data_IF_810255981468
#
_entry.id   IF_810255981468
#
_cell.length_a   1.000
_cell.length_b   1.000
_cell.length_c   1.000
_cell.angle_alpha   90.00
_cell.angle_beta   90.00
_cell.angle_gamma   90.00
#
_symmetry.space_group_name_H-M   'P 1'
#
loop_
_entity.id
_entity.type
_entity.pdbx_description
1 polymer ?
#
# COMPACT_ATOMS: atom_id res chain seq x y z
N UNK A 1 13.45 6.89 -18.89
CA UNK A 1 12.64 8.17 -18.62
C UNK A 1 11.58 6.91 -17.64
N UNK A 2 11.21 7.52 -16.68
CA UNK A 2 10.00 6.79 -15.60
C UNK A 2 8.82 7.68 -15.64
N UNK A 3 7.59 7.08 -15.95
CA UNK A 3 6.21 7.83 -16.06
C UNK A 3 5.20 7.42 -14.72
N UNK A 4 4.83 7.77 -14.07
CA UNK A 4 3.96 7.96 -12.61
C UNK A 4 2.60 7.69 -13.33
N UNK A 5 1.92 6.65 -13.17
CA UNK A 5 0.29 6.75 -13.42
C UNK A 5 -0.28 6.80 -12.39
N UNK A 6 -0.94 8.23 -11.64
CA UNK A 6 -1.19 8.87 -10.61
C UNK A 6 -1.09 10.16 -10.00
N UNK A 7 -1.26 11.16 -10.35
CA UNK A 7 -1.49 12.65 -10.23
C UNK A 7 -1.89 12.39 -8.55
N UNK A 8 -1.95 11.23 -7.48
CA UNK A 8 -2.52 11.56 -6.30
C UNK A 8 -0.94 11.96 -5.17
N UNK A 9 -1.04 12.39 -4.15
CA UNK A 9 -0.51 12.74 -3.19
C UNK A 9 0.99 11.83 -3.22
N UNK A 10 0.63 10.16 -3.28
CA UNK A 10 2.13 8.59 -3.64
C UNK A 10 2.39 9.51 -4.62
N UNK A 11 1.76 9.59 -6.05
CA UNK A 11 2.65 9.66 -6.84
C UNK A 11 3.53 10.86 -7.12
N UNK A 12 2.80 11.66 -6.99
CA UNK A 12 3.78 12.97 -6.65
C UNK A 12 5.08 13.26 -5.81
N UNK A 13 5.11 12.53 -4.73
CA UNK A 13 5.91 11.93 -3.67
C UNK A 13 6.85 11.33 -4.44
N UNK A 14 6.89 10.33 -4.85
CA UNK A 14 7.80 9.61 -5.73
C UNK A 14 8.11 10.44 -7.36
N UNK A 15 7.63 10.99 -7.87
CA UNK A 15 7.78 12.29 -8.69
C UNK A 15 9.22 13.18 -8.30
N UNK A 16 8.81 13.36 -7.02
CA UNK A 16 9.80 14.20 -6.22
C UNK A 16 10.85 13.27 -6.01
N UNK A 17 10.76 12.35 -5.33
CA UNK A 17 11.96 11.08 -4.95
C UNK A 17 12.71 11.38 -6.33
N UNK A 18 12.27 10.91 -7.32
CA UNK A 18 13.07 10.45 -9.03
C UNK A 18 13.43 11.69 -9.53
N UNK A 19 13.12 12.74 -9.31
CA UNK A 19 13.35 14.23 -9.89
C UNK A 19 14.78 14.86 -8.90
N UNK A 20 14.66 14.58 -7.44
CA UNK A 20 15.82 14.74 -6.63
C UNK A 20 16.71 14.22 -6.89
N UNK A 21 16.33 12.91 -7.53
CA UNK A 21 17.62 12.07 -8.03
C UNK A 21 18.46 12.48 -9.47
N UNK A 22 17.79 13.22 -10.42
CA UNK A 22 17.85 13.39 -11.80
C UNK A 22 17.42 12.56 -12.45
N UNK A 23 16.56 11.59 -12.62
CA UNK A 23 15.96 10.68 -13.41
C UNK A 23 14.88 11.48 -13.58
N UNK A 24 14.71 11.40 -15.04
CA UNK A 24 13.23 12.16 -16.03
C UNK A 24 12.12 11.85 -15.67
N UNK A 25 11.23 12.51 -14.84
CA UNK A 25 10.10 11.94 -14.61
C UNK A 25 8.52 12.79 -15.15
N UNK A 26 7.50 11.67 -15.44
CA UNK A 26 6.55 12.54 -16.19
C UNK A 26 5.52 12.11 -15.10
N UNK A 27 4.51 13.00 -15.02
CA UNK A 27 3.22 12.63 -13.96
C UNK A 27 2.07 12.36 -15.35
N UNK A 28 1.03 11.31 -15.46
CA UNK A 28 0.05 11.32 -15.85
C UNK A 28 -1.19 11.56 -14.75
N UNK A 29 -2.25 12.54 -14.76
CA UNK A 29 -3.28 12.47 -14.08
C UNK A 29 -4.79 12.79 -15.10
N UNK A 30 -5.89 11.70 -14.80
CA UNK A 30 -7.02 11.80 -15.27
C UNK A 30 -7.65 13.12 -15.64
N UNK A 31 -7.86 14.08 -14.33
CA UNK A 31 -8.14 15.26 -14.14
C UNK A 31 -7.26 16.86 -14.75
N UNK A 32 -7.82 16.46 -16.12
CA UNK A 32 -6.95 17.82 -16.85
C UNK A 32 -6.99 19.65 -15.74
N UNK A 33 -8.03 19.86 -14.77
CA UNK A 33 -7.81 20.92 -14.28
C UNK A 33 -6.83 21.00 -13.40
N UNK A 34 -6.39 19.43 -12.98
CA UNK A 34 -5.05 19.14 -11.79
C UNK A 34 -4.06 19.24 -12.45
N UNK A 35 -3.54 18.94 -13.85
CA UNK A 35 -2.60 19.24 -15.01
C UNK A 35 -2.39 20.60 -14.84
N UNK A 36 -3.50 21.34 -15.80
CA UNK A 36 -3.24 22.65 -15.73
C UNK A 36 -2.70 23.69 -14.77
N UNK A 37 -3.48 23.60 -13.74
CA UNK A 37 -3.20 23.85 -12.06
C UNK A 37 -1.74 24.03 -11.76
N UNK A 38 -1.49 22.25 -11.87
CA UNK A 38 0.28 21.70 -11.46
C UNK A 38 1.20 22.12 -12.56
N UNK A 39 0.67 22.68 -13.67
CA UNK A 39 2.14 22.54 -14.72
C UNK A 39 2.20 24.47 -14.75
N UNK A 40 0.90 25.02 -14.13
CA UNK A 40 1.12 26.37 -14.14
C UNK A 40 1.52 27.01 -12.38
N UNK A 41 1.95 26.23 -11.77
CA UNK A 41 1.51 26.67 -10.40
C UNK A 41 2.55 25.79 -9.78
N UNK A 42 3.18 24.70 -10.18
CA UNK A 42 3.69 23.26 -9.46
C UNK A 42 3.46 23.29 -8.02
N UNK A 43 1.91 23.59 -7.78
CA UNK A 43 1.72 23.14 -6.35
C UNK A 43 0.60 21.89 -6.49
N UNK A 44 0.13 21.23 -5.23
CA UNK A 44 -1.01 20.72 -5.29
C UNK A 44 -1.90 20.36 -4.30
N UNK A 45 -2.86 20.20 -4.64
CA UNK A 45 -4.20 20.03 -3.00
C UNK A 45 -3.59 19.14 -2.38
N UNK A 46 -2.34 18.04 -2.20
CA UNK A 46 -2.35 17.08 -1.19
C UNK A 46 -1.32 17.83 -0.91
N UNK A 47 -0.51 18.82 -1.07
CA UNK A 47 0.58 19.25 0.16
C UNK A 47 0.26 20.83 0.12
N UNK A 48 -0.04 21.26 1.54
CA UNK A 48 -0.01 22.55 1.42
C UNK A 48 1.16 23.32 1.60
N UNK A 49 1.31 24.62 0.76
CA UNK A 49 2.45 25.36 0.83
C UNK A 49 3.37 24.82 -0.13
N UNK A 50 3.69 23.87 -0.46
CA UNK A 50 4.39 22.68 -1.16
C UNK A 50 4.74 23.52 -2.60
N UNK A 51 5.43 23.68 -3.25
CA UNK A 51 5.77 24.18 -4.69
C UNK A 51 7.23 22.86 -5.35
N UNK A 52 6.55 22.18 -5.78
CA UNK A 52 7.32 21.07 -6.28
C UNK A 52 8.07 21.63 -7.93
N UNK A 53 9.54 21.01 -7.87
CA UNK A 53 10.32 21.64 -8.91
C UNK A 53 9.84 21.33 -10.87
N UNK A 54 9.90 22.84 -11.23
CA UNK A 54 9.56 22.64 -12.26
C UNK A 54 10.00 22.23 -13.90
N UNK A 55 10.57 21.19 -13.42
CA UNK A 55 11.37 19.86 -14.08
C UNK A 55 10.42 19.07 -13.88
N UNK A 56 9.29 18.71 -13.42
CA UNK A 56 8.65 17.55 -12.79
C UNK A 56 6.70 17.87 -14.26
N UNK A 57 6.61 17.53 -15.09
CA UNK A 57 5.44 18.03 -15.99
C UNK A 57 4.20 16.59 -15.72
N UNK A 58 3.63 16.87 -15.70
CA UNK A 58 2.44 16.79 -15.69
C UNK A 58 1.41 16.57 -17.41
N UNK A 59 0.57 15.39 -17.34
CA UNK A 59 0.04 15.28 -18.24
C UNK A 59 -1.17 14.00 -18.15
N UNK A 60 -2.49 15.15 -18.56
CA UNK A 60 -3.61 14.55 -18.92
C UNK A 60 -3.39 13.05 -20.12
N UNK A 61 -3.00 13.14 -20.97
CA UNK A 61 -3.00 12.29 -22.55
C UNK A 61 -1.90 11.24 -21.89
N UNK A 62 -2.74 9.78 -21.96
CA UNK A 62 -1.78 8.80 -21.56
C UNK A 62 -0.73 8.16 -22.83
N UNK A 63 -0.74 8.55 -23.63
CA UNK A 63 -0.10 8.38 -24.89
C UNK A 63 1.25 9.03 -24.47
N UNK A 64 0.84 10.47 -24.02
CA UNK A 64 2.18 11.27 -23.92
C UNK A 64 2.91 10.97 -22.68
N UNK A 65 2.17 10.34 -21.66
CA UNK A 65 2.56 10.09 -20.22
C UNK A 65 3.41 8.25 -20.47
N UNK A 66 3.36 7.46 -21.84
CA UNK A 66 3.56 6.04 -21.95
C UNK A 66 4.79 6.67 -23.19
N UNK A 67 4.71 7.35 -23.77
CA UNK A 67 6.29 7.95 -24.96
C UNK A 67 7.62 7.63 -24.22
N UNK A 68 8.36 7.11 -24.68
CA UNK A 68 9.22 7.47 -24.22
C UNK A 68 10.13 7.21 -22.67
N UNK A 69 8.79 6.20 -22.41
CA UNK A 69 9.10 5.59 -21.01
C UNK A 69 9.54 4.04 -20.55
N UNK A 70 10.19 4.05 -20.44
CA UNK A 70 11.15 2.63 -20.31
C UNK A 70 10.48 1.65 -18.98
N UNK A 71 10.05 2.63 -17.68
CA UNK A 71 9.38 2.34 -16.70
C UNK A 71 8.17 2.86 -16.07
N UNK A 72 7.00 1.68 -15.60
CA UNK A 72 5.95 2.63 -15.27
C UNK A 72 6.09 2.67 -14.06
N UNK A 73 5.18 3.30 -13.17
CA UNK A 73 5.10 3.50 -11.69
C UNK A 73 3.16 3.59 -11.78
N UNK A 74 2.88 2.72 -11.10
CA UNK A 74 1.39 2.47 -11.38
C UNK A 74 1.06 2.85 -9.71
N UNK A 75 0.69 4.16 -9.83
CA UNK A 75 0.36 4.97 -8.20
C UNK A 75 -1.45 4.85 -8.10
N UNK A 76 -2.17 4.81 -9.00
CA UNK A 76 -3.65 5.20 -8.51
C UNK A 76 -3.83 4.12 -7.52
N UNK A 77 -5.28 3.93 -7.12
CA UNK A 77 -6.20 3.12 -6.41
C UNK A 77 -6.16 1.78 -6.57
N UNK A 78 -6.10 0.67 -6.06
CA UNK A 78 -5.89 -0.53 -6.50
C UNK A 78 -7.47 -1.04 -7.22
N UNK A 79 -8.71 -0.16 -6.80
CA UNK A 79 -10.09 -0.51 -7.54
C UNK A 79 -9.71 0.27 -9.24
N UNK A 80 -8.67 0.85 -9.29
CA UNK A 80 -8.68 1.53 -10.89
C UNK A 80 -7.11 1.16 -11.64
N UNK A 81 -6.67 -0.05 -10.85
CA UNK A 81 -5.05 -0.57 -11.76
C UNK A 81 -5.61 -1.81 -12.26
N UNK A 82 -5.98 -2.62 -12.56
CA UNK A 82 -6.30 -3.49 -13.25
C UNK A 82 -7.30 -2.84 -14.70
N UNK A 83 -8.11 -2.23 -14.43
CA UNK A 83 -9.10 -1.42 -15.69
C UNK A 83 -8.08 -0.68 -16.40
N UNK A 84 -7.04 0.26 -15.72
CA UNK A 84 -6.37 0.92 -16.13
C UNK A 84 -5.01 0.31 -17.61
N UNK A 85 -4.37 -0.92 -16.41
CA UNK A 85 -3.35 -1.45 -17.19
C UNK A 85 -4.08 -2.23 -18.40
N UNK A 86 -5.54 -3.10 -18.31
CA UNK A 86 -6.29 -3.04 -19.54
C UNK A 86 -6.25 -2.10 -20.23
N UNK A 87 -6.74 -1.28 -20.29
CA UNK A 87 -7.19 0.10 -21.56
C UNK A 87 -5.60 0.16 -21.68
N UNK A 88 -4.50 0.03 -21.36
CA UNK A 88 -3.31 0.19 -22.00
C UNK A 88 -2.14 -0.77 -22.14
N UNK A 89 -2.64 -1.69 -22.45
CA UNK A 89 -2.23 -3.24 -22.48
C UNK A 89 -1.34 -3.45 -24.36
N UNK A 90 -1.46 -3.40 -24.92
CA UNK A 90 -0.73 -3.41 -26.40
C UNK A 90 0.25 -2.00 -26.27
N UNK A 91 0.34 -1.43 -25.10
CA UNK A 91 1.14 -0.03 -25.38
C UNK A 91 2.24 -0.33 -24.10
N UNK A 92 2.13 -1.30 -23.10
CA UNK A 92 3.11 -1.66 -22.21
C UNK A 92 3.75 -3.17 -22.10
N UNK A 93 3.24 -3.90 -22.93
CA UNK A 93 4.29 -5.10 -23.03
C UNK A 93 5.75 -5.23 -22.98
N UNK A 94 6.18 -4.19 -23.09
CA UNK A 94 7.87 -4.16 -23.12
C UNK A 94 8.35 -3.22 -22.04
N UNK A 95 7.45 -2.72 -21.38
CA UNK A 95 8.18 -2.12 -20.25
C UNK A 95 7.73 -2.68 -19.11
N UNK A 96 8.81 -1.64 -18.08
CA UNK A 96 8.75 -2.63 -16.59
C UNK A 96 7.66 -1.50 -15.77
N UNK A 97 7.57 -1.96 -14.98
CA UNK A 97 5.91 -1.88 -13.76
C UNK A 97 6.51 -1.78 -12.29
N UNK A 98 6.26 -0.90 -12.32
CA UNK A 98 6.12 -0.66 -10.43
C UNK A 98 4.64 -0.59 -9.91
N UNK A 99 4.61 -1.61 -9.14
CA UNK A 99 3.09 -1.46 -8.41
C UNK A 99 3.18 -0.47 -7.00
N UNK A 100 2.72 0.43 -6.86
CA UNK A 100 2.61 0.73 -5.31
C UNK A 100 1.52 1.14 -4.54
N UNK A 101 0.64 0.57 -5.26
CA UNK A 101 -1.26 0.53 -4.62
C UNK A 101 -0.79 -0.42 -3.42
N UNK A 102 -1.37 -0.18 -2.31
CA UNK A 102 -1.72 -1.47 -1.56
C UNK A 102 -2.84 -1.92 -1.17
N UNK A 103 -3.23 -3.33 -1.62
CA UNK A 103 -4.69 -3.72 -1.09
C UNK A 103 -4.30 -5.03 -2.36
N UNK A 104 -5.65 -5.35 -2.51
CA UNK A 104 -6.48 -6.88 -3.03
C UNK A 104 -7.43 -6.22 -4.06
N UNK A 105 -7.84 -7.07 -4.92
CA UNK A 105 -8.36 -7.38 -5.99
C UNK A 105 -9.54 -8.41 -6.37
N UNK A 106 -10.36 -8.61 -6.25
CA UNK A 106 -10.79 -9.84 -6.64
C UNK A 106 -10.52 -11.04 -5.31
N UNK A 107 -10.05 -10.98 -4.32
CA UNK A 107 -9.65 -12.03 -3.42
C UNK A 107 -8.06 -12.19 -3.91
N UNK A 108 -7.36 -11.28 -4.79
CA UNK A 108 -5.93 -11.76 -4.70
C UNK A 108 -4.95 -10.26 -4.81
N UNK A 109 -3.79 -10.76 -4.88
CA UNK A 109 -2.63 -9.58 -5.23
C UNK A 109 -2.76 -9.11 -6.52
N UNK A 110 -2.37 -7.59 -6.25
CA UNK A 110 -2.73 -7.14 -7.92
C UNK A 110 -1.42 -7.64 -9.12
N UNK A 111 -0.22 -8.33 -8.39
CA UNK A 111 1.22 -8.76 -8.97
C UNK A 111 0.60 -10.27 -9.93
N UNK A 112 -0.72 -10.46 -9.07
CA UNK A 112 -1.40 -11.99 -9.89
C UNK A 112 -2.31 -11.54 -10.61
N UNK A 113 -2.99 -10.76 -10.44
CA UNK A 113 -4.37 -10.08 -11.08
C UNK A 113 -3.37 -8.98 -12.66
N UNK A 114 -2.83 -9.10 -12.59
CA UNK A 114 -1.71 -8.46 -14.03
C UNK A 114 -0.99 -9.48 -14.62
N UNK A 115 -0.66 -10.96 -14.12
CA UNK A 115 -0.14 -11.32 -14.92
C UNK A 115 -0.62 -11.67 -16.22
N UNK A 116 -1.81 -11.11 -17.05
CA UNK A 116 -2.21 -11.68 -18.06
C UNK A 116 -1.91 -10.54 -19.15
N UNK A 117 -1.04 -9.17 -18.82
CA UNK A 117 -1.11 -8.23 -19.07
C UNK A 117 0.22 -7.95 -19.05
N UNK A 118 1.30 -8.57 -17.98
CA UNK A 118 2.97 -8.20 -17.62
C UNK A 118 3.71 -9.04 -17.35
N UNK A 119 4.56 -9.50 -17.26
CA UNK A 119 5.52 -10.88 -17.51
C UNK A 119 5.87 -10.42 -15.99
N UNK A 120 5.65 -11.38 -14.73
CA UNK A 120 6.09 -11.47 -13.53
C UNK A 120 8.07 -10.33 -14.03
N UNK A 121 8.83 -11.05 -14.74
CA UNK A 121 9.94 -10.20 -15.03
C UNK A 121 10.23 -8.75 -14.99
N UNK A 122 9.14 -8.21 -15.38
CA UNK A 122 9.28 -6.64 -16.37
C UNK A 122 7.94 -6.25 -14.91
N UNK A 123 7.47 -6.86 -13.50
CA UNK A 123 6.65 -6.28 -12.83
C UNK A 123 7.99 -6.15 -11.44
N UNK A 124 7.47 -5.11 -10.49
CA UNK A 124 8.09 -4.74 -9.28
C UNK A 124 6.78 -4.22 -8.28
N UNK A 125 7.19 -4.88 -7.08
CA UNK A 125 6.19 -3.71 -5.73
C UNK A 125 7.19 -2.65 -4.86
N UNK A 126 6.93 -1.55 -4.70
CA UNK A 126 7.44 -0.54 -3.98
C UNK A 126 6.29 -0.58 -2.91
N UNK A 127 7.31 -1.03 -1.59
CA UNK A 127 6.29 -0.59 -0.26
C UNK A 127 7.35 -0.63 0.83
N UNK A 128 6.51 -0.22 1.75
CA UNK A 128 7.23 0.14 3.16
C UNK A 128 6.66 1.58 3.65
N UNK A 129 7.19 1.51 5.18
CA UNK A 129 6.64 3.02 5.91
C UNK A 129 7.04 4.00 4.69
N UNK A 130 6.14 4.57 4.91
CA UNK A 130 6.33 6.08 3.98
C UNK A 130 4.70 6.65 3.48
N UNK A 131 4.97 8.13 4.71
CA UNK A 131 4.35 9.13 4.11
C UNK A 131 4.58 9.97 3.23
N UNK A 132 3.82 10.19 2.53
CA UNK A 132 3.48 11.15 0.90
C UNK A 132 4.35 12.57 1.59
N UNK A 133 3.72 12.95 2.94
CA UNK A 133 3.94 14.19 3.70
C UNK A 133 5.24 14.25 4.66
N UNK A 134 5.89 13.51 4.36
CA UNK A 134 7.09 13.11 4.74
C UNK A 134 8.55 13.49 3.86
N UNK A 135 7.59 12.66 3.24
CA UNK A 135 8.87 12.24 1.88
C UNK A 135 8.69 13.83 1.02
N UNK A 136 7.84 14.58 0.77
CA UNK A 136 8.55 15.56 -0.07
C UNK A 136 9.24 16.63 0.69
N UNK A 137 9.07 16.80 2.55
CA UNK A 137 9.74 17.22 3.30
C UNK A 137 11.11 16.07 3.61
N UNK A 138 11.77 15.84 2.85
CA UNK A 138 12.96 15.00 2.89
C UNK A 138 13.42 14.51 4.37
N UNK A 139 12.30 14.37 4.83
CA UNK A 139 12.56 12.92 6.34
C UNK A 139 12.79 11.47 5.91
N UNK A 140 13.59 10.87 6.69
CA UNK A 140 14.39 9.45 6.45
C UNK A 140 13.36 8.99 6.26
N UNK A 141 12.98 8.03 5.08
CA UNK A 141 12.52 7.52 4.79
C UNK A 141 13.14 5.65 3.98
N UNK A 142 12.76 4.18 4.65
CA UNK A 142 13.63 3.55 4.31
C UNK A 142 11.87 2.52 3.77
N UNK A 143 12.41 2.41 2.49
CA UNK A 143 11.12 1.45 1.32
C UNK A 143 12.02 -0.27 0.74
N UNK A 144 10.94 -0.94 0.47
CA UNK A 144 11.67 -2.43 -0.54
C UNK A 144 10.74 -2.20 -1.45
N UNK A 145 12.12 -2.34 -2.97
CA UNK A 145 11.61 -2.51 -3.87
C UNK A 145 11.40 -3.94 -4.11
N UNK A 146 10.48 -4.97 -4.65
CA UNK A 146 10.45 -6.44 -4.26
C UNK A 146 10.24 -6.78 -6.18
N UNK A 147 11.13 -7.57 -6.59
CA UNK A 147 10.78 -8.20 -7.99
C UNK A 147 11.05 -9.64 -8.12
N UNK A 148 10.84 -10.44 -8.85
CA UNK A 148 11.46 -11.85 -9.21
C UNK A 148 12.56 -11.53 -9.87
N UNK A 149 12.94 -10.02 -10.70
CA UNK A 149 14.36 -9.65 -11.40
C UNK A 149 14.78 -9.09 -10.84
N UNK A 150 16.07 -9.56 -10.11
CA UNK A 150 16.88 -9.01 -9.43
C UNK A 150 18.26 -7.90 -9.76
N UNK A 151 17.92 -8.18 -11.39
CA UNK A 151 18.82 -6.36 -12.11
C UNK A 151 17.75 -5.30 -12.15
N UNK A 152 16.27 -5.74 -12.55
CA UNK A 152 15.23 -4.93 -12.27
C UNK A 152 15.03 -4.15 -10.85
N UNK A 153 15.24 -4.86 -10.37
CA UNK A 153 14.96 -4.25 -8.35
C UNK A 153 16.53 -3.55 -8.05
N UNK A 154 17.38 -3.71 -8.63
CA UNK A 154 18.91 -3.38 -8.17
C UNK A 154 18.65 -2.02 -9.67
N UNK A 155 18.30 -1.78 -10.96
CA UNK A 155 17.83 -0.81 -11.14
C UNK A 155 16.80 0.18 -10.65
N UNK A 156 15.86 -0.30 -10.13
CA UNK A 156 14.64 0.46 -9.26
C UNK A 156 15.16 1.35 -8.56
N UNK A 157 16.25 0.37 -7.42
CA UNK A 157 16.83 0.62 -6.07
C UNK A 157 17.82 2.12 -6.50
N UNK A 158 18.31 2.15 -7.78
CA UNK A 158 19.61 2.89 -8.01
C UNK A 158 19.00 4.43 -8.32
N UNK A 159 17.47 4.12 -8.81
CA UNK A 159 16.97 5.08 -9.54
C UNK A 159 16.45 6.31 -8.27
N UNK A 160 15.23 5.41 -7.64
CA UNK A 160 14.89 5.61 -6.27
C UNK A 160 15.65 6.55 -4.92
N UNK A 161 16.84 5.48 -5.09
CA UNK A 161 17.73 6.00 -3.72
C UNK A 161 18.21 7.22 -3.62
N UNK A 162 18.35 8.15 -2.71
CA UNK A 162 18.76 9.13 -2.14
C UNK A 162 18.67 9.47 -0.98
N UNK A 163 19.70 10.79 -0.21
CA UNK A 163 20.15 10.58 0.94
C UNK A 163 19.17 10.93 2.25
N UNK A 164 17.67 10.80 1.89
CA UNK A 164 16.83 10.76 2.58
C UNK A 164 15.65 10.02 2.22
N UNK A 165 16.26 8.93 0.98
CA UNK A 165 15.26 8.00 0.57
C UNK A 165 15.80 6.68 0.14
N UNK A 166 15.84 5.65 1.37
CA UNK A 166 16.63 4.47 0.80
C UNK A 166 15.83 3.45 0.77
N UNK A 167 16.19 2.83 -0.31
CA UNK A 167 15.66 1.52 -1.14
C UNK A 167 16.54 0.40 -0.96
N UNK A 168 15.77 -0.69 -0.37
CA UNK A 168 15.94 -2.09 0.09
C UNK A 168 15.28 -3.23 -1.28
N UNK A 169 16.34 -3.71 -1.52
CA UNK A 169 15.73 -4.66 -2.70
C UNK A 169 15.04 -6.14 -1.93
N UNK A 170 14.01 -6.80 -2.72
CA UNK A 170 13.62 -8.15 -2.12
C UNK A 170 13.40 -9.21 -3.47
N UNK A 171 13.43 -10.23 -2.98
CA UNK A 171 12.54 -10.94 -4.41
C UNK A 171 11.20 -11.57 -3.67
N UNK A 172 10.74 -11.07 -2.86
CA UNK A 172 8.97 -11.70 -1.99
C UNK A 172 8.15 -11.20 -2.50
N UNK A 173 7.66 -10.78 -3.72
CA UNK A 173 6.89 -9.70 -4.43
C UNK A 173 4.89 -10.00 -3.48
N UNK A 174 5.08 -11.63 -3.38
CA UNK A 174 4.20 -11.59 -2.25
C UNK A 174 3.92 -11.34 -1.34
N UNK A 175 4.91 -11.73 -0.19
CA UNK A 175 4.75 -11.14 0.72
C UNK A 175 4.96 -9.58 1.05
N UNK A 176 5.49 -8.74 0.25
CA UNK A 176 5.51 -7.42 0.30
C UNK A 176 3.86 -6.84 0.06
N UNK A 177 3.67 -7.02 -1.09
CA UNK A 177 2.12 -6.80 -0.97
C UNK A 177 1.26 -7.25 -0.12
N UNK A 178 0.99 -8.53 0.32
CA UNK A 178 0.38 -8.81 1.17
C UNK A 178 0.83 -7.96 2.46
N UNK A 179 1.56 -7.62 3.24
CA UNK A 179 2.02 -6.91 4.19
C UNK A 179 1.52 -5.71 4.05
N UNK A 180 1.68 -5.06 2.47
CA UNK A 180 1.26 -3.54 2.11
C UNK A 180 -0.48 -3.46 2.25
N UNK A 181 -1.30 -4.89 2.01
CA UNK A 181 -2.67 -4.78 1.88
C UNK A 181 -3.36 -5.08 3.35
N UNK A 182 -2.86 -5.87 3.99
CA UNK A 182 -3.53 -6.14 5.28
C UNK A 182 -3.30 -5.05 6.38
N UNK A 183 -1.98 -4.38 6.54
CA UNK A 183 -1.82 -3.38 7.38
C UNK A 183 -2.76 -2.76 7.88
N UNK A 184 -3.29 -1.88 6.35
CA UNK A 184 -4.47 -1.07 6.39
C UNK A 184 -5.77 -1.38 6.86
N UNK A 185 -6.09 -2.89 7.06
CA UNK A 185 -6.79 -3.36 7.75
C UNK A 185 -6.76 -3.17 9.37
N UNK A 186 -5.61 -3.52 9.41
CA UNK A 186 -5.01 -3.77 10.95
C UNK A 186 -4.85 -2.63 11.66
N UNK A 187 -4.65 -1.51 10.66
CA UNK A 187 -4.75 0.18 11.12
C UNK A 187 -6.25 0.67 11.45
N UNK A 188 -7.49 0.22 10.51
CA UNK A 188 -8.72 0.59 11.47
C UNK A 188 -8.92 -0.23 12.52
N UNK A 189 -8.57 -1.62 12.79
CA UNK A 189 -8.83 -2.23 14.60
C UNK A 189 -7.87 -1.56 15.13
N UNK A 190 -6.52 -0.64 14.83
CA UNK A 190 -5.66 0.03 15.83
C UNK A 190 -6.77 1.11 16.06
N UNK A 191 -7.05 1.36 15.05
CA UNK A 191 -7.83 3.33 15.57
C UNK A 191 -8.96 2.71 16.73
N UNK A 192 -9.87 1.92 16.65
CA UNK A 192 -11.14 1.62 17.27
C UNK A 192 -10.40 1.09 18.59
N UNK A 193 -9.53 0.45 18.98
CA UNK A 193 -8.80 0.23 20.54
C UNK A 193 -8.41 1.62 20.80
N UNK A 194 -7.62 2.58 20.30
CA UNK A 194 -7.02 3.62 21.02
C UNK A 194 -8.78 4.53 20.78
N UNK A 195 -9.50 4.77 20.15
CA UNK A 195 -10.63 5.31 20.32
C UNK A 195 -11.78 4.98 21.45
N UNK A 196 -11.96 3.90 21.79
CA UNK A 196 -12.06 3.33 23.12
C UNK A 196 -10.93 3.35 24.34
N UNK A 197 -9.97 3.67 24.08
CA UNK A 197 -9.23 3.93 25.28
C UNK A 197 -8.69 2.54 26.10
N UNK A 198 -8.60 1.79 25.28
CA UNK A 198 -8.59 -0.07 26.30
C UNK A 198 -7.53 0.05 27.05
N UNK A 199 -6.59 0.88 26.66
CA UNK A 199 -5.18 0.43 27.16
C UNK A 199 -4.04 -0.11 26.47
N UNK A 200 -2.54 0.02 27.01
CA UNK A 200 -1.64 -0.13 25.62
C UNK A 200 -1.19 -1.88 25.97
N UNK A 201 -1.86 -2.48 27.22
CA UNK A 201 -1.21 -3.90 26.69
C UNK A 201 -2.40 -4.77 25.46
N UNK A 202 -3.31 -3.91 25.87
CA UNK A 202 -4.50 -4.26 24.35
C UNK A 202 -4.10 -3.98 22.98
N UNK A 203 -3.72 -2.87 22.95
CA UNK A 203 -2.66 -2.65 21.67
C UNK A 203 -1.24 -3.25 21.72
N UNK A 204 -0.57 -3.33 22.62
CA UNK A 204 0.30 -4.08 22.03
C UNK A 204 -0.13 -5.70 21.90
N UNK A 205 -1.09 -6.31 22.63
CA UNK A 205 -1.18 -7.76 22.12
C UNK A 205 -1.91 -7.58 20.76
N UNK A 206 -2.56 -6.23 20.48
CA UNK A 206 -3.31 -6.51 18.92
C UNK A 206 -2.20 -6.17 18.09
N UNK A 207 -1.53 -5.45 18.39
CA UNK A 207 -0.13 -5.14 17.12
C UNK A 207 0.61 -6.58 16.67
N UNK A 208 0.80 -7.61 17.64
CA UNK A 208 1.62 -8.47 18.05
C UNK A 208 0.82 -9.71 16.77
N UNK A 209 -0.67 -9.87 17.61
CA UNK A 209 -1.16 -10.93 17.13
C UNK A 209 -2.16 -10.70 15.94
N UNK A 210 -1.61 -9.44 15.36
CA UNK A 210 -2.06 -8.79 13.85
C UNK A 210 -0.77 -9.14 13.01
N UNK A 211 0.65 -8.90 13.56
CA UNK A 211 1.30 -9.34 12.62
C UNK A 211 1.62 -11.02 12.62
N UNK A 212 0.78 -11.62 13.55
CA UNK A 212 0.97 -13.01 13.54
C UNK A 212 -0.25 -13.33 12.59
N UNK A 213 -1.25 -13.24 12.26
CA UNK A 213 -2.18 -13.14 11.53
C UNK A 213 -1.65 -12.83 9.76
N UNK A 214 -1.04 -11.94 10.00
CA UNK A 214 -0.58 -11.51 8.55
C UNK A 214 0.95 -12.81 8.29
N UNK A 215 1.48 -13.11 9.15
CA UNK A 215 2.12 -14.16 8.82
C UNK A 215 1.69 -15.42 8.07
N UNK A 216 0.12 -15.55 9.23
CA UNK A 216 0.27 -16.96 8.57
C UNK A 216 -0.44 -16.88 6.96
N UNK A 217 -1.32 -15.58 6.60
CA UNK A 217 -1.35 -15.43 5.23
C UNK A 217 -0.29 -15.32 4.27
N UNK A 218 0.61 -14.49 4.93
CA UNK A 218 1.80 -14.57 4.05
C UNK A 218 2.77 -15.48 3.70
N UNK A 219 2.84 -16.70 4.66
CA UNK A 219 3.57 -17.67 4.64
C UNK A 219 2.77 -18.64 3.53
N UNK A 220 1.43 -18.95 3.82
CA UNK A 220 0.46 -20.04 2.92
C UNK A 220 0.51 -19.75 1.94
N UNK A 221 0.69 -18.14 1.37
CA UNK A 221 1.01 -17.76 -0.21
C UNK A 221 2.41 -17.56 -0.88
N UNK A 222 3.30 -18.29 0.17
CA UNK A 222 4.28 -18.23 -0.72
C UNK A 222 5.43 -17.50 -0.50
N UNK A 223 4.81 -16.46 0.47
CA UNK A 223 5.57 -15.49 1.14
C UNK A 223 6.82 -15.61 2.16
N UNK A 224 7.48 -15.02 2.43
CA UNK A 224 8.93 -15.42 3.14
C UNK A 224 8.77 -14.50 4.82
N UNK A 225 8.90 -15.25 5.67
CA UNK A 225 9.50 -14.63 7.29
C UNK A 225 10.09 -13.58 7.14
N UNK A 226 11.27 -13.58 6.86
CA UNK A 226 11.97 -12.26 7.09
C UNK A 226 11.13 -11.00 6.39
N UNK A 227 10.40 -10.97 5.14
CA UNK A 227 9.64 -10.15 4.63
C UNK A 227 8.73 -9.08 5.84
N UNK A 228 8.38 -10.26 6.76
CA UNK A 228 7.08 -9.73 7.84
C UNK A 228 8.06 -8.90 9.20
N UNK A 229 9.31 -9.21 9.14
CA UNK A 229 10.11 -8.61 10.25
C UNK A 229 11.20 -7.72 9.27
N UNK A 230 10.34 -7.02 8.25
CA UNK A 230 11.21 -6.24 7.16
C UNK A 230 10.18 -4.96 7.72
N UNK A 231 10.95 -3.53 6.18
CA UNK A 231 9.77 -2.80 6.27
C UNK A 231 9.05 -3.08 5.56
N UNK A 232 8.37 -3.51 4.88
CA UNK A 232 7.11 -3.67 4.39
C UNK A 232 5.96 -4.67 5.30
N UNK A 233 6.68 -5.34 5.98
CA UNK A 233 5.87 -5.92 7.18
C UNK A 233 5.66 -5.20 8.68
N UNK A 234 6.59 -5.41 9.48
CA UNK A 234 6.33 -4.39 10.81
C UNK A 234 7.02 -3.15 10.64
N UNK A 235 7.41 -3.01 9.87
CA UNK A 235 7.64 -1.64 9.87
C UNK A 235 6.68 -0.81 9.05
N UNK A 236 6.08 -1.54 8.10
CA UNK A 236 4.99 -0.35 7.64
C UNK A 236 3.31 -0.68 8.58
N UNK A 237 3.50 -1.95 9.28
CA UNK A 237 2.38 -2.00 10.10
C UNK A 237 2.61 -0.80 11.39
N UNK A 238 3.40 -0.67 12.18
CA UNK A 238 3.91 0.05 13.22
C UNK A 238 3.53 1.42 12.49
N UNK A 239 3.76 1.97 11.68
CA UNK A 239 3.90 3.47 11.18
C UNK A 239 2.05 3.55 11.26
N UNK A 240 1.76 2.21 10.28
CA UNK A 240 0.15 2.91 9.99
C UNK A 240 -0.90 2.71 10.92
N UNK A 241 -0.67 1.44 12.26
CA UNK A 241 -0.90 1.45 13.27
C UNK A 241 -1.26 2.77 14.60
N UNK A 242 -0.02 3.04 14.40
CA UNK A 242 0.10 3.98 15.96
C UNK A 242 0.16 5.41 14.99
N UNK A 243 -0.06 5.84 14.19
CA UNK A 243 -0.05 7.60 13.13
C UNK A 243 -1.58 7.99 13.01
N UNK A 244 -1.83 9.06 13.45
CA UNK A 244 -3.08 9.80 13.37
C UNK A 244 -2.67 10.37 11.82
N UNK A 245 -1.61 10.60 11.31
CA UNK A 245 -1.20 10.50 9.70
C UNK A 245 -2.26 9.46 9.13
N UNK A 246 -2.29 8.08 9.28
CA UNK A 246 -3.06 7.31 8.93
C UNK A 246 -5.02 7.08 8.35
N UNK A 247 -4.88 7.22 7.63
CA UNK A 247 -6.32 7.59 6.91
C UNK A 247 -7.16 6.27 7.63
N UNK A 248 -6.55 5.21 7.51
CA UNK A 248 -7.09 3.71 7.51
C UNK A 248 -7.04 3.93 9.98
N UNK A 249 -6.19 4.40 10.31
CA UNK A 249 -6.18 4.48 11.68
C UNK A 249 -7.31 5.55 12.12
N UNK A 250 -7.00 7.02 11.55
CA UNK A 250 -8.08 7.80 12.14
C UNK A 250 -9.46 7.79 11.60
N UNK A 251 -9.43 6.62 11.22
CA UNK A 251 -11.26 6.45 10.32
C UNK A 251 -11.81 4.96 11.32
N UNK A 252 -10.73 4.41 11.93
CA UNK A 252 -11.02 3.64 12.83
C UNK A 252 -11.03 4.50 14.56
N UNK A 253 -10.19 5.31 14.79
CA UNK A 253 -10.60 5.83 15.83
C UNK A 253 -11.71 7.12 15.99
N UNK A 254 -11.93 7.37 14.87
CA UNK A 254 -13.23 8.30 14.70
C UNK A 254 -14.60 7.60 14.73
N UNK A 255 -14.34 6.13 14.40
CA UNK A 255 -15.89 5.24 13.78
C UNK A 255 -16.69 5.30 15.06
N UNK A 256 -18.55 5.45 14.32
CA UNK A 256 -19.23 6.19 14.88
C UNK A 256 -20.62 5.00 14.02
N UNK A 257 -19.95 4.32 13.86
CA UNK A 257 -21.07 2.89 12.49
C UNK A 257 -21.26 3.70 11.34
N UNK A 258 -20.65 4.42 11.01
CA UNK A 258 -20.84 5.30 9.21
C UNK A 258 -19.90 4.57 8.75
N UNK A 259 -19.46 4.38 7.65
CA UNK A 259 -18.83 4.68 6.53
C UNK A 259 -19.13 4.75 5.25
N UNK A 260 -20.06 6.02 5.22
CA UNK A 260 -20.33 6.53 4.16
C UNK A 260 -19.61 7.66 3.52
N UNK A 261 -18.54 8.01 4.24
CA UNK A 261 -17.34 9.42 4.20
C UNK A 261 -16.17 8.35 3.85
N UNK A 262 -16.63 7.31 4.07
CA UNK A 262 -14.78 6.65 3.75
C UNK A 262 -13.94 6.60 2.46
N UNK A 263 -14.49 7.19 1.35
CA UNK A 263 -13.77 7.16 0.19
C UNK A 263 -12.51 6.68 -0.32
N UNK A 264 -11.81 7.13 1.05
CA UNK A 264 -9.92 7.11 0.56
C UNK A 264 -9.80 6.47 1.58
N UNK A 265 -10.46 5.82 2.28
CA UNK A 265 -10.21 3.87 3.24
C UNK A 265 -9.67 3.17 2.37
N UNK A 266 -8.63 3.14 1.90
CA UNK A 266 -8.18 1.73 1.55
C UNK A 266 -8.92 0.33 2.10
N UNK A 267 -8.64 0.25 3.12
CA UNK A 267 -8.87 -0.89 4.62
C UNK A 267 -9.86 -1.43 4.40
N UNK A 268 -10.64 -0.64 4.15
CA UNK A 268 -12.59 -0.86 4.03
C UNK A 268 -12.59 -1.24 2.54
N UNK A 269 -11.85 -1.02 1.51
CA UNK A 269 -12.13 -2.02 0.25
C UNK A 269 -11.41 -3.04 0.00
N UNK A 270 -9.99 -3.34 0.80
CA UNK A 270 -9.56 -4.36 1.14
C UNK A 270 -10.08 -5.49 1.91
N UNK A 271 -10.64 -5.00 3.48
CA UNK A 271 -11.48 -6.27 3.99
C UNK A 271 -11.87 -7.01 3.54
N UNK A 272 -13.06 -6.84 2.47
CA UNK A 272 -13.94 -7.96 1.69
C UNK A 272 -12.93 -9.22 0.90
N UNK A 273 -12.13 -8.27 -0.07
CA UNK A 273 -11.14 -9.18 -0.56
C UNK A 273 -10.19 -9.93 0.28
N UNK A 274 -9.59 -9.46 1.66
CA UNK A 274 -8.88 -10.77 2.88
C UNK A 274 -10.02 -11.69 2.63
N UNK A 275 -10.79 -11.22 3.19
CA UNK A 275 -12.18 -12.24 3.57
C UNK A 275 -12.00 -13.22 2.64
N UNK A 276 -12.34 -12.88 1.58
CA UNK A 276 -12.28 -13.99 0.33
C UNK A 276 -11.20 -15.02 -0.34
N UNK A 277 -10.07 -14.03 0.17
CA UNK A 277 -8.85 -14.95 -0.01
C UNK A 277 -8.73 -15.47 1.21
N UNK A 278 -9.00 -15.31 2.48
CA UNK A 278 -9.04 -16.34 3.41
C UNK A 278 -10.09 -17.48 3.67
N UNK A 279 -10.39 -17.17 2.91
CA UNK A 279 -11.57 -18.46 2.73
C UNK A 279 -11.41 -19.63 2.03
N UNK A 280 -10.61 -18.79 0.54
CA UNK A 280 -10.46 -19.16 -0.78
C UNK A 280 -9.36 -20.67 -0.02
N UNK A 281 -8.55 -20.10 0.71
CA UNK A 281 -7.08 -20.28 1.52
C UNK A 281 -7.34 -21.40 2.18
N UNK A 282 -8.19 -21.24 3.09
CA UNK A 282 -8.84 -21.60 4.63
C UNK A 282 -7.83 -21.17 5.79
N UNK A 283 -7.42 -20.14 5.65
CA UNK A 283 -6.87 -19.68 6.42
C UNK A 283 -7.81 -18.69 7.56
N UNK A 284 -7.04 -19.33 8.88
CA UNK A 284 -8.47 -18.56 10.08
C UNK A 284 -7.74 -16.87 10.76
N UNK A 285 -8.49 -15.89 9.87
CA UNK A 285 -8.14 -14.93 10.03
C UNK A 285 -9.07 -13.94 11.00
N UNK A 286 -9.48 -14.47 12.15
CA UNK A 286 -9.73 -14.11 13.62
C UNK A 286 -10.09 -12.07 13.91
N UNK A 287 -8.75 -11.71 14.04
CA UNK A 287 -9.02 -10.20 13.87
C UNK A 287 -9.43 -9.15 12.41
N UNK A 288 -9.14 -9.74 11.30
CA UNK A 288 -9.78 -9.58 10.23
C UNK A 288 -11.21 -9.70 10.58
N UNK A 289 -11.81 -10.65 10.22
CA UNK A 289 -12.82 -11.19 10.70
C UNK A 289 -13.88 -10.39 12.18
N UNK A 290 -13.03 -10.10 13.09
CA UNK A 290 -13.24 -9.19 14.38
C UNK A 290 -13.43 -7.23 13.84
N UNK A 291 -12.83 -7.50 12.90
CA UNK A 291 -12.79 -5.94 12.44
C UNK A 291 -14.38 -5.51 11.51
N UNK A 292 -14.27 -6.64 10.56
CA UNK A 292 -15.70 -6.61 9.64
C UNK A 292 -16.52 -6.62 10.45
N UNK A 293 -16.92 -7.61 11.82
CA UNK A 293 -18.09 -7.55 12.06
C UNK A 293 -18.76 -6.32 13.03
N UNK A 294 -16.84 -5.58 13.43
CA UNK A 294 -17.71 -3.89 14.09
C UNK A 294 -17.86 -3.22 13.01
N UNK A 295 -17.53 -3.25 11.64
CA UNK A 295 -17.65 -2.54 10.90
C UNK A 295 -19.48 -2.77 9.54
N UNK A 296 -19.44 -3.53 9.52
CA UNK A 296 -20.38 -3.85 8.63
C UNK A 296 -21.52 -4.83 9.66
N UNK A 297 -21.20 -5.45 10.66
CA UNK A 297 -22.63 -5.85 11.44
C UNK A 297 -22.80 -4.83 13.03
N UNK A 298 -22.33 -3.88 12.76
CA UNK A 298 -22.14 -2.85 14.13
C UNK A 298 -22.23 -3.50 15.43
N UNK A 299 -21.12 -4.56 15.38
CA UNK A 299 -20.73 -5.21 16.91
C UNK A 299 -19.75 -4.09 17.52
N UNK A 300 -20.34 -4.46 18.97
CA UNK A 300 -19.51 -3.08 19.76
C UNK A 300 -18.23 -3.53 20.39
N UNK A 301 -17.28 -2.51 19.86
CA UNK A 301 -15.89 -2.87 19.93
C UNK A 301 -15.67 -3.99 21.29
N UNK A 302 -15.71 -3.58 22.49
CA UNK A 302 -15.82 -4.29 23.87
C UNK A 302 -15.97 -5.81 23.62
N UNK A 303 -17.62 -5.93 23.15
CA UNK A 303 -17.84 -7.35 22.70
C UNK A 303 -17.05 -8.39 22.10
N UNK A 304 -16.74 -7.82 20.82
CA UNK A 304 -15.25 -8.64 19.98
C UNK A 304 -14.44 -8.76 20.74
N UNK A 305 -13.61 -8.01 21.72
CA UNK A 305 -12.59 -8.19 22.00
C UNK A 305 -12.44 -9.29 23.16
N UNK A 306 -13.62 -9.37 24.27
CA UNK A 306 -13.91 -10.49 24.82
C UNK A 306 -14.62 -11.81 24.29
N UNK A 307 -14.75 -11.68 23.12
CA UNK A 307 -14.83 -12.87 22.47
C UNK A 307 -13.61 -13.45 21.27
N UNK A 308 -12.61 -12.73 21.38
CA UNK A 308 -11.44 -12.93 21.05
C UNK A 308 -10.66 -13.48 21.82
N UNK A 309 -10.67 -12.63 23.20
CA UNK A 309 -10.14 -13.15 24.38
C UNK A 309 -10.92 -14.47 24.81
N UNK A 310 -11.87 -15.36 24.86
CA UNK A 310 -12.31 -16.51 24.93
C UNK A 310 -12.09 -17.83 24.12
N UNK A 311 -11.46 -17.75 22.79
CA UNK A 311 -10.97 -18.41 22.01
C UNK A 311 -10.07 -19.63 22.56
N UNK A 312 -10.14 -20.82 22.08
CA UNK A 312 -8.78 -21.61 22.79
C UNK A 312 -7.48 -21.61 23.14
N UNK A 313 -6.94 -21.89 24.45
CA UNK A 313 -5.50 -21.50 24.04
C UNK A 313 -4.71 -22.08 23.44
N UNK A 314 -3.96 -21.63 22.49
CA UNK A 314 -2.94 -21.93 21.76
C UNK A 314 -1.48 -22.13 22.11
N UNK A 315 -0.29 -22.42 21.34
CA UNK A 315 0.95 -22.04 21.54
C UNK A 315 1.25 -20.56 20.76
N UNK A 316 2.49 -19.84 20.98
CA UNK A 316 2.71 -18.75 20.23
C UNK A 316 3.12 -18.89 19.37
N UNK A 317 3.56 -20.39 18.74
CA UNK A 317 4.15 -20.87 17.28
C UNK A 317 3.67 -20.46 15.97
N UNK A 318 4.12 -19.77 15.25
CA UNK A 318 3.65 -19.63 14.00
C UNK A 318 3.70 -21.31 13.19
N UNK A 319 1.96 -21.28 12.84
CA UNK A 319 1.55 -22.59 12.99
C UNK A 319 1.45 -22.60 10.95
N UNK A 320 2.80 -23.68 9.89
CA UNK A 320 2.64 -24.08 9.18
C UNK A 320 1.31 -24.25 9.25
N UNK A 321 0.36 -24.70 8.17
CA UNK A 321 -0.93 -25.44 7.91
C UNK A 321 -0.01 -26.76 6.99
#
# INVERSE_FOLDING_TARGET
MISILGGGSWGLALAFVLNNNNVPVKVWARDEKQVDLFNREHTSKYFDSFVFPSSIKMTSSIDEALSNSDTLVLSVPVKATVGLVESIKDKIHDKNVVLTAKGLDNGEILSERLKPYISSLKLSVLSGPSFASEVIQKKTTCVVIASENSDLSKELQNDFSSDFFRVYTSNDVVGVELCGALKNVYAIGSGFLDGKKVGYNTKASYLTRSLHELGNIVLNRGGKETTLLGLSGIGDLILTCTSPTSRNYSFGYKFNGDTTTAHTVEGLYTLPNILEMADKYKIDMPIVKAINSIIFNNEPVEEVIKRLMGRSKKSEEFHKN
#
